data_IF_129914008124
#
_entry.id   IF_129914008124
#
_cell.length_a   1.000
_cell.length_b   1.000
_cell.length_c   1.000
_cell.angle_alpha   90.00
_cell.angle_beta   90.00
_cell.angle_gamma   90.00
#
_symmetry.space_group_name_H-M   'P 1'
#
loop_
_entity.id
_entity.type
_entity.pdbx_description
1 polymer ?
#
# COMPACT_ATOMS: atom_id res chain seq x y z
N UNK A 1 -8.26 6.01 -15.25
CA UNK A 1 -9.12 6.83 -13.86
C UNK A 1 -8.66 5.43 -12.88
N UNK A 2 -8.80 6.50 -11.73
CA UNK A 2 -8.11 5.80 -10.38
C UNK A 2 -9.85 5.72 -9.85
N UNK A 3 -10.24 4.76 -9.51
CA UNK A 3 -11.97 4.71 -8.95
C UNK A 3 -12.07 5.48 -7.60
N UNK A 4 -11.20 4.84 -6.93
CA UNK A 4 -10.54 5.35 -5.50
C UNK A 4 -9.54 6.59 -5.08
N UNK A 5 -9.69 6.94 -3.77
CA UNK A 5 -8.32 8.09 -3.49
C UNK A 5 -7.52 6.94 -2.44
N UNK A 6 -6.33 7.13 -2.70
CA UNK A 6 -5.48 6.24 -1.81
C UNK A 6 -5.48 7.45 -0.53
N UNK A 7 -6.00 7.02 0.71
CA UNK A 7 -5.45 7.91 1.96
C UNK A 7 -4.14 6.47 2.78
N UNK A 8 -3.00 7.04 3.16
CA UNK A 8 -2.55 6.42 4.20
C UNK A 8 -2.56 6.87 5.97
N UNK A 9 -2.70 5.98 6.13
CA UNK A 9 -3.08 5.64 7.54
C UNK A 9 -1.19 6.18 8.35
N UNK A 10 -1.25 7.43 9.44
CA UNK A 10 0.14 7.52 10.20
C UNK A 10 0.82 6.82 9.94
N UNK A 11 0.57 5.30 10.61
CA UNK A 11 1.45 4.23 10.03
C UNK A 11 2.03 3.28 9.06
N UNK A 12 1.18 3.89 7.70
CA UNK A 12 1.52 3.18 6.57
C UNK A 12 2.32 4.06 5.93
N UNK A 13 2.65 5.53 6.13
CA UNK A 13 3.17 6.71 5.84
C UNK A 13 4.82 6.53 6.79
N UNK A 14 5.10 5.93 7.95
CA UNK A 14 6.09 5.89 8.55
C UNK A 14 6.27 4.36 8.11
N UNK A 15 5.97 3.23 7.24
CA UNK A 15 6.22 2.37 7.01
C UNK A 15 6.69 2.05 5.83
N UNK A 16 6.27 3.31 4.94
CA UNK A 16 6.82 3.89 3.70
C UNK A 16 8.04 4.37 4.16
N UNK A 17 8.68 4.76 4.95
CA UNK A 17 9.75 6.03 4.91
C UNK A 17 11.01 4.75 5.56
N UNK A 18 10.93 3.80 6.51
CA UNK A 18 10.96 2.84 7.02
C UNK A 18 11.61 2.24 5.66
N UNK A 19 10.94 1.37 5.15
CA UNK A 19 10.95 0.43 4.06
C UNK A 19 12.24 1.25 2.64
N UNK A 20 12.53 2.68 2.36
CA UNK A 20 12.69 3.12 1.55
C UNK A 20 14.50 3.51 2.51
N UNK A 21 14.15 4.04 3.81
CA UNK A 21 15.38 4.09 4.08
C UNK A 21 16.21 2.66 4.28
N UNK A 22 15.56 1.39 4.82
CA UNK A 22 16.15 0.51 4.88
C UNK A 22 16.85 -0.23 3.19
N UNK A 23 16.01 0.32 2.31
CA UNK A 23 15.94 -0.35 1.15
C UNK A 23 17.43 0.70 0.50
N UNK A 24 17.71 1.68 0.81
CA UNK A 24 18.67 2.46 0.73
C UNK A 24 19.93 2.48 0.96
N UNK A 25 19.92 1.28 2.61
CA UNK A 25 20.95 1.75 3.06
C UNK A 25 21.55 0.11 2.93
N UNK A 26 20.42 -0.70 2.70
CA UNK A 26 21.01 -2.27 1.95
C UNK A 26 21.57 -2.24 0.68
N UNK A 27 20.82 -1.85 -0.38
CA UNK A 27 20.69 -2.14 -1.84
C UNK A 27 21.39 -0.93 -2.41
N UNK A 28 20.98 0.41 -1.80
CA UNK A 28 21.64 1.94 -2.23
C UNK A 28 20.27 2.34 -3.14
N UNK A 29 20.28 3.53 -3.65
CA UNK A 29 19.27 4.86 -4.01
C UNK A 29 18.28 4.15 -5.05
N UNK A 30 19.50 3.66 -6.09
CA UNK A 30 18.51 2.93 -7.19
C UNK A 30 17.54 1.80 -7.22
N UNK A 31 18.16 0.82 -6.19
CA UNK A 31 17.19 0.01 -6.14
C UNK A 31 16.07 -0.14 -4.72
N UNK A 32 16.43 1.23 -4.23
CA UNK A 32 15.15 1.97 -3.38
C UNK A 32 14.00 2.67 -3.96
N UNK A 33 14.42 3.35 -5.10
CA UNK A 33 13.60 4.20 -6.13
C UNK A 33 12.84 3.15 -6.76
N UNK A 34 13.57 2.44 -7.48
CA UNK A 34 12.54 1.25 -8.22
C UNK A 34 11.62 0.89 -7.75
N UNK A 35 12.15 0.21 -6.03
CA UNK A 35 11.12 -0.44 -5.20
C UNK A 35 9.77 0.53 -4.78
N UNK A 36 10.60 1.53 -4.35
CA UNK A 36 9.14 2.47 -4.05
C UNK A 36 8.16 2.74 -5.24
N UNK A 37 8.83 3.47 -6.05
CA UNK A 37 8.37 3.96 -7.42
C UNK A 37 6.88 2.28 -8.01
N UNK A 38 7.61 1.30 -8.03
CA UNK A 38 6.94 -0.01 -7.98
C UNK A 38 5.84 -0.04 -6.82
N UNK A 39 5.79 0.04 -6.01
CA UNK A 39 5.00 0.43 -4.95
C UNK A 39 4.27 1.24 -5.07
N UNK A 40 4.69 2.45 -5.32
CA UNK A 40 3.38 3.78 -5.65
C UNK A 40 2.38 3.17 -6.73
N UNK A 41 3.35 2.61 -7.99
CA UNK A 41 2.19 2.37 -8.87
C UNK A 41 1.63 0.81 -8.47
N UNK A 42 1.79 -0.34 -7.89
CA UNK A 42 0.96 -0.99 -7.04
C UNK A 42 -0.52 0.07 -6.29
N UNK A 43 0.33 1.12 -5.50
CA UNK A 43 -1.21 1.58 -4.92
C UNK A 43 -2.24 2.35 -5.85
N UNK A 44 -1.70 2.34 -6.66
CA UNK A 44 -2.47 3.03 -8.39
C UNK A 44 -3.57 2.21 -9.17
N UNK A 45 -3.06 0.70 -9.15
CA UNK A 45 -3.92 -0.86 -9.25
C UNK A 45 -4.90 -1.12 -7.95
N UNK A 46 -4.59 -1.03 -7.17
CA UNK A 46 -5.28 -1.18 -5.74
C UNK A 46 -6.49 0.23 -6.47
N UNK A 47 -5.86 1.24 -6.41
CA UNK A 47 -7.61 2.26 -6.29
C UNK A 47 -7.88 2.49 -7.97
N UNK A 48 -7.54 1.79 -8.58
CA UNK A 48 -8.93 1.00 -9.87
C UNK A 48 -9.20 -0.09 -9.25
N UNK A 49 -8.52 -1.03 -8.65
CA UNK A 49 -9.47 -2.40 -8.55
C UNK A 49 -9.42 -2.76 -7.35
N UNK A 50 -9.35 -2.19 -6.80
CA UNK A 50 -9.45 -2.53 -4.83
C UNK A 50 -9.93 -4.15 -4.39
N UNK A 51 -10.66 -4.47 -5.12
CA UNK A 51 -11.23 -6.13 -5.01
C UNK A 51 -10.55 -7.07 -5.75
N UNK A 52 -9.28 -6.60 -6.43
CA UNK A 52 -8.64 -7.72 -7.26
C UNK A 52 -7.82 -8.65 -5.69
N UNK A 53 -7.66 -8.00 -4.87
CA UNK A 53 -7.08 -8.90 -3.97
C UNK A 53 -8.34 -9.18 -2.54
N UNK A 54 -7.73 -10.33 -1.86
CA UNK A 54 -8.68 -11.68 -1.16
C UNK A 54 -9.45 -10.33 0.08
N UNK A 55 -10.24 -10.32 0.43
CA UNK A 55 -10.69 -10.01 1.92
C UNK A 55 -9.59 -10.78 3.08
N UNK A 56 -9.52 -10.39 4.04
CA UNK A 56 -9.15 -11.37 5.40
C UNK A 56 -9.43 -10.55 6.26
N UNK A 57 -11.00 -11.17 6.04
CA UNK A 57 -11.89 -10.86 7.38
C UNK A 57 -11.90 -11.73 8.42
N UNK A 58 -11.08 -12.63 8.58
CA UNK A 58 -10.47 -13.84 9.19
C UNK A 58 -9.51 -12.94 10.24
N UNK A 59 -8.48 -11.91 9.62
CA UNK A 59 -7.70 -11.23 10.53
C UNK A 59 -8.37 -10.12 11.08
N UNK A 60 -9.11 -9.28 10.15
CA UNK A 60 -9.61 -8.08 10.33
C UNK A 60 -10.67 -7.94 9.67
N UNK A 61 -11.94 -7.69 9.74
CA UNK A 61 -13.09 -7.44 9.32
C UNK A 61 -13.42 -5.83 8.83
N UNK A 62 -13.82 -6.20 7.02
CA UNK A 62 -13.29 -5.10 6.05
C UNK A 62 -12.23 -4.89 5.70
N UNK A 63 -11.00 -5.36 6.03
CA UNK A 63 -9.64 -5.29 5.03
C UNK A 63 -9.14 -6.62 4.14
N UNK A 64 -8.55 -5.82 3.25
CA UNK A 64 -7.83 -6.77 2.58
C UNK A 64 -6.40 -6.63 2.39
N UNK A 65 -5.82 -8.14 1.93
CA UNK A 65 -4.19 -8.04 2.01
C UNK A 65 -3.99 -8.13 0.84
N UNK A 66 -3.00 -7.55 -0.27
CA UNK A 66 -2.12 -7.78 -1.52
C UNK A 66 -1.06 -7.04 -0.91
N UNK A 67 -0.22 -8.01 -1.71
CA UNK A 67 1.04 -8.33 -1.75
C UNK A 67 1.81 -7.21 -3.27
N UNK A 68 3.07 -6.71 -2.69
CA UNK A 68 4.25 -6.44 -3.58
C UNK A 68 5.17 -6.27 -3.06
N UNK A 69 6.17 -7.35 -4.17
CA UNK A 69 7.55 -7.96 -3.09
C UNK A 69 7.65 -8.99 -1.94
N UNK A 70 8.17 -8.52 -1.67
CA UNK A 70 8.36 -9.11 -0.17
C UNK A 70 7.77 -7.84 0.92
N UNK A 71 6.50 -7.49 0.67
CA UNK A 71 5.84 -6.42 2.09
C UNK A 71 4.51 -7.14 1.55
N UNK A 72 3.68 -6.84 2.42
CA UNK A 72 1.94 -6.94 2.44
C UNK A 72 1.48 -5.77 2.74
N UNK A 73 0.51 -5.79 1.93
CA UNK A 73 0.11 -3.91 1.94
C UNK A 73 -1.82 -4.84 3.10
N UNK A 74 -2.04 -4.07 3.63
CA UNK A 74 -3.48 -4.05 4.23
C UNK A 74 -4.17 -2.66 4.06
N UNK A 75 -5.66 -3.11 3.15
CA UNK A 75 -6.06 -1.46 3.42
C UNK A 75 -7.16 -2.25 3.26
N UNK A 76 -8.30 -1.14 3.59
CA UNK A 76 -9.57 -1.11 3.54
C UNK A 76 -10.17 0.34 2.79
N UNK A 77 -12.01 -0.34 2.54
CA UNK A 77 -12.54 1.12 2.15
C UNK A 77 -12.92 1.84 3.56
N UNK A 78 -12.87 2.79 3.16
CA UNK A 78 -13.59 4.29 3.90
C UNK A 78 -14.48 5.10 3.45
N UNK A 79 -15.43 5.16 3.73
CA UNK A 79 -16.61 5.57 3.22
C UNK A 79 -16.32 7.30 3.72
N UNK A 80 -16.06 8.44 2.75
CA UNK A 80 -16.67 9.91 3.32
C UNK A 80 -17.50 10.01 3.95
N UNK A 81 -17.54 10.46 5.41
CA UNK A 81 -18.01 10.37 6.24
C UNK A 81 -18.60 12.01 5.93
N UNK A 82 -19.61 12.35 5.25
CA UNK A 82 -20.19 13.93 5.78
C UNK A 82 -20.60 14.01 6.94
N UNK A 83 -19.47 14.81 7.69
CA UNK A 83 -19.86 15.48 8.67
C UNK A 83 -19.85 16.92 8.36
#
# INVERSE_FOLDING_TARGET
MSKYLLTLSQEADYDLDRLYTDGFIRWGEVQADTYYEGLLSHFDDLCINPYLYRAVDEIREGYRRSVYGKHAIFYRFVEQSSD
#
